data_IF_015085453818
#
_entry.id   IF_015085453818
#
_cell.length_a   1.000
_cell.length_b   1.000
_cell.length_c   1.000
_cell.angle_alpha   90.00
_cell.angle_beta   90.00
_cell.angle_gamma   90.00
#
_symmetry.space_group_name_H-M   'P 1'
#
loop_
_entity.id
_entity.type
_entity.pdbx_description
1 polymer ?
#
# COMPACT_ATOMS: atom_id res chain seq x y z
N UNK A 1 12.52 11.33 20.90
CA UNK A 1 11.94 11.30 20.00
C UNK A 1 10.14 12.11 19.79
N UNK A 2 10.29 12.75 18.59
CA UNK A 2 9.19 13.18 18.28
C UNK A 2 8.08 12.55 17.70
N UNK A 3 6.85 12.75 17.91
CA UNK A 3 5.34 11.78 17.37
C UNK A 3 5.72 11.44 16.22
N UNK A 4 6.45 12.49 14.95
CA UNK A 4 6.26 12.41 13.35
C UNK A 4 7.57 10.98 13.44
N UNK A 5 8.85 10.83 14.08
CA UNK A 5 9.51 10.11 14.43
C UNK A 5 8.85 8.48 14.64
N UNK A 6 8.28 8.13 15.61
CA UNK A 6 7.54 7.50 16.38
C UNK A 6 6.53 7.05 14.75
N UNK A 7 5.71 7.99 14.79
CA UNK A 7 4.63 7.43 13.20
C UNK A 7 5.41 7.13 12.45
N UNK A 8 6.76 7.37 11.60
CA UNK A 8 7.26 6.60 10.55
C UNK A 8 7.79 5.65 10.96
N UNK A 9 8.32 5.07 11.91
CA UNK A 9 9.10 3.66 12.69
C UNK A 9 7.79 3.28 12.90
N UNK A 10 6.49 3.35 13.45
CA UNK A 10 5.55 2.12 13.04
C UNK A 10 4.97 1.78 11.75
N UNK A 11 4.66 2.96 11.06
CA UNK A 11 4.32 2.45 9.19
C UNK A 11 5.55 1.78 8.86
N UNK A 12 7.13 1.81 9.15
CA UNK A 12 8.11 0.69 8.44
C UNK A 12 7.94 -0.30 9.18
N UNK A 13 7.56 -0.73 10.42
CA UNK A 13 7.69 -1.81 10.38
C UNK A 13 6.27 -2.70 10.08
N UNK A 14 5.08 -2.12 10.09
CA UNK A 14 4.14 -2.80 9.69
C UNK A 14 3.68 -2.86 8.48
N UNK A 15 4.15 -2.22 7.21
CA UNK A 15 3.97 -1.44 6.10
C UNK A 15 3.89 -3.19 5.33
N UNK A 16 4.64 -3.74 5.75
CA UNK A 16 4.85 -5.60 4.98
C UNK A 16 3.32 -6.35 5.17
N UNK A 17 3.14 -6.17 6.35
CA UNK A 17 2.21 -6.92 7.16
C UNK A 17 1.01 -6.56 6.49
N UNK A 18 0.76 -5.40 6.25
CA UNK A 18 -0.21 -4.76 5.95
C UNK A 18 -0.53 -4.92 4.41
N UNK A 19 0.33 -5.05 3.63
CA UNK A 19 0.22 -5.12 2.21
C UNK A 19 0.18 -6.94 1.82
N UNK A 20 1.09 -7.78 2.50
CA UNK A 20 0.53 -8.88 2.41
C UNK A 20 -0.98 -9.37 2.73
N UNK A 21 -1.10 -8.89 3.75
CA UNK A 21 -2.54 -9.43 4.64
C UNK A 21 -3.73 -8.50 3.57
N UNK A 22 -3.45 -7.40 2.62
CA UNK A 22 -4.52 -7.12 2.12
C UNK A 22 -4.38 -7.72 0.43
N UNK A 23 -3.28 -7.80 0.36
CA UNK A 23 -3.58 -9.08 -1.43
C UNK A 23 -3.69 -10.40 -1.22
N UNK A 24 -3.26 -11.11 0.05
CA UNK A 24 -3.99 -12.28 0.29
C UNK A 24 -5.40 -12.26 0.26
N UNK A 25 -6.12 -11.33 1.38
CA UNK A 25 -7.34 -10.54 1.55
C UNK A 25 -8.26 -10.19 0.11
N UNK A 26 -7.66 -10.09 -0.69
CA UNK A 26 -8.01 -9.97 -2.24
C UNK A 26 -7.56 -11.31 -3.06
N UNK A 27 -6.88 -11.95 -2.67
CA UNK A 27 -7.00 -13.33 -3.79
C UNK A 27 -5.86 -13.38 -4.51
N UNK A 28 -4.93 -12.03 -4.41
CA UNK A 28 -3.79 -11.53 -5.79
C UNK A 28 -2.29 -12.33 -4.96
N UNK A 29 -2.52 -13.06 -6.08
CA UNK A 29 -0.85 -13.68 -6.04
C UNK A 29 0.17 -12.28 -6.65
N UNK A 30 0.67 -11.91 -5.38
CA UNK A 30 1.85 -11.05 -5.46
C UNK A 30 3.05 -10.80 -4.62
N UNK A 31 4.05 -10.85 -5.04
CA UNK A 31 5.48 -10.47 -4.58
C UNK A 31 5.17 -8.92 -3.72
N UNK A 32 6.08 -9.49 -1.79
CA UNK A 32 5.63 -7.18 -1.32
C UNK A 32 7.30 -7.78 -0.85
N UNK A 33 7.92 -6.96 -1.47
CA UNK A 33 9.54 -6.10 -1.53
C UNK A 33 9.44 -5.16 -0.14
N UNK A 34 10.05 -4.16 0.85
CA UNK A 34 9.85 -3.75 1.75
C UNK A 34 11.41 -2.58 1.86
N UNK A 35 11.30 -1.85 1.19
CA UNK A 35 12.72 -1.00 1.69
C UNK A 35 12.89 -1.10 3.35
N UNK A 36 14.50 -1.46 3.72
CA UNK A 36 14.55 -1.60 4.99
C UNK A 36 14.77 0.27 5.95
N UNK A 37 15.07 0.46 5.20
CA UNK A 37 15.23 2.21 6.14
C UNK A 37 14.27 3.42 5.07
N UNK A 38 13.20 2.92 4.80
CA UNK A 38 11.87 3.59 4.30
C UNK A 38 10.63 3.19 4.19
N UNK A 39 9.63 4.41 4.27
CA UNK A 39 8.24 3.74 4.39
C UNK A 39 8.00 3.77 3.03
N UNK A 40 8.60 2.62 2.03
CA UNK A 40 8.32 1.78 0.76
C UNK A 40 8.11 0.77 0.75
N UNK A 41 7.64 0.07 0.05
CA UNK A 41 7.35 -1.26 -0.53
C UNK A 41 7.19 -1.17 -2.30
N UNK A 42 7.34 -2.28 -2.51
CA UNK A 42 7.18 -2.73 -3.89
C UNK A 42 6.28 -3.60 -3.93
N UNK A 43 5.53 -3.82 -4.79
CA UNK A 43 4.02 -4.66 -4.55
C UNK A 43 4.15 -5.29 -6.53
N UNK A 44 4.37 -6.59 -6.50
CA UNK A 44 4.56 -7.06 -7.68
C UNK A 44 3.78 -8.24 -8.27
N UNK A 45 3.10 -8.02 -9.07
CA UNK A 45 1.61 -9.09 -9.12
C UNK A 45 2.74 -10.32 -9.89
N UNK A 46 1.77 -11.47 -10.07
CA UNK A 46 2.58 -12.82 -11.36
C UNK A 46 1.99 -12.10 -12.39
N UNK A 47 1.13 -11.60 -12.66
CA UNK A 47 1.30 -10.40 -14.32
C UNK A 47 1.80 -9.38 -14.84
N UNK A 48 2.96 -9.32 -14.02
CA UNK A 48 4.25 -8.50 -14.23
C UNK A 48 3.75 -6.86 -14.05
N UNK A 49 2.50 -6.78 -13.45
CA UNK A 49 2.12 -5.43 -12.89
C UNK A 49 3.16 -5.03 -11.43
N UNK A 50 3.39 -3.91 -11.50
CA UNK A 50 4.57 -4.07 -10.43
C UNK A 50 4.02 -2.27 -9.84
N UNK A 51 3.60 -1.82 -8.32
CA UNK A 51 3.01 -0.92 -7.60
C UNK A 51 4.35 -0.80 -6.90
N UNK A 52 4.53 0.88 -6.58
CA UNK A 52 5.04 1.19 -6.07
C UNK A 52 4.52 2.03 -4.62
N UNK A 53 4.50 1.47 -3.60
CA UNK A 53 3.62 2.07 -2.23
C UNK A 53 5.16 2.81 -1.67
N UNK A 54 4.16 4.62 -1.29
CA UNK A 54 5.18 4.84 -0.31
C UNK A 54 4.64 6.05 0.60
N UNK A 55 5.02 5.92 1.82
CA UNK A 55 4.56 6.98 2.51
C UNK A 55 5.64 8.08 3.10
N UNK A 56 5.13 9.49 2.48
CA UNK A 56 6.58 10.24 2.89
C UNK A 56 5.57 11.70 2.56
N UNK A 57 6.62 12.54 3.50
CA UNK A 57 6.57 14.17 3.15
C UNK A 57 6.34 15.26 2.13
N UNK A 58 5.34 15.54 1.92
CA UNK A 58 5.23 16.48 1.11
C UNK A 58 6.17 17.65 1.21
N UNK A 59 6.18 18.61 0.33
CA UNK A 59 7.29 19.63 0.57
C UNK A 59 5.92 20.87 1.40
N UNK A 60 5.06 20.37 1.60
CA UNK A 60 4.30 21.60 2.48
C UNK A 60 4.46 20.55 4.10
N UNK A 61 5.09 19.63 4.26
CA UNK A 61 5.12 19.37 5.58
C UNK A 61 4.23 18.30 5.97
N UNK A 62 3.45 17.98 4.71
CA UNK A 62 2.26 16.97 5.61
C UNK A 62 2.76 15.57 4.92
N UNK A 63 2.27 14.72 6.13
CA UNK A 63 2.79 12.67 5.17
C UNK A 63 1.51 12.73 4.54
N UNK A 64 1.92 12.02 3.57
CA UNK A 64 1.05 11.20 2.36
C UNK A 64 1.26 9.93 2.02
N UNK A 65 0.27 9.21 1.70
CA UNK A 65 0.91 7.89 1.11
C UNK A 65 0.71 8.46 -0.21
N UNK A 66 2.04 7.45 -1.24
CA UNK A 66 1.89 7.62 -2.63
C UNK A 66 1.90 6.64 -3.50
N UNK A 67 0.88 5.96 -4.47
CA UNK A 67 0.99 4.90 -5.44
C UNK A 67 1.90 5.28 -6.56
N UNK A 68 2.73 4.44 -7.23
CA UNK A 68 3.35 4.73 -8.04
C UNK A 68 3.05 3.59 -8.85
N UNK A 69 3.05 3.73 -10.46
CA UNK A 69 3.32 2.67 -11.40
C UNK A 69 3.33 2.74 -12.81
N UNK A 70 3.69 2.07 -13.69
CA UNK A 70 3.67 2.25 -15.24
C UNK A 70 1.79 1.96 -15.68
N UNK A 71 1.91 2.41 -16.36
CA UNK A 71 0.56 2.05 -17.19
C UNK A 71 0.47 1.73 -17.47
N UNK A 72 -0.17 0.15 -18.24
CA UNK A 72 0.48 -1.30 -18.83
C UNK A 72 0.07 -0.77 -20.65
N UNK A 73 -0.78 0.19 -21.14
CA UNK A 73 -0.76 0.34 -21.79
C UNK A 73 -0.24 1.26 -22.67
N UNK A 74 0.35 2.14 -22.14
CA UNK A 74 1.04 3.58 -22.87
C UNK A 74 2.27 3.28 -21.70
N UNK A 75 2.81 2.44 -20.68
CA UNK A 75 4.36 2.82 -20.02
C UNK A 75 4.42 3.95 -19.32
N UNK A 76 3.65 4.89 -19.57
CA UNK A 76 3.73 6.07 -18.34
C UNK A 76 3.50 6.00 -17.41
N UNK A 77 4.87 6.39 -16.59
CA UNK A 77 5.01 6.39 -15.32
C UNK A 77 3.31 7.25 -15.04
N UNK A 78 2.85 7.14 -13.73
CA UNK A 78 2.07 7.65 -12.84
C UNK A 78 2.64 7.41 -11.82
N UNK A 79 1.54 8.89 -10.89
CA UNK A 79 1.74 9.26 -9.39
C UNK A 79 0.61 9.37 -8.67
N UNK A 80 -0.15 8.57 -8.02
CA UNK A 80 -1.81 8.78 -7.17
C UNK A 80 -1.26 9.12 -5.85
N UNK A 81 -1.81 10.38 -5.32
CA UNK A 81 -1.43 10.22 -3.74
C UNK A 81 -2.97 9.97 -3.00
N UNK A 82 -2.45 9.72 -1.68
CA UNK A 82 -3.87 9.34 -0.66
C UNK A 82 -3.91 9.72 0.70
N UNK A 83 -4.73 10.40 1.09
CA UNK A 83 -4.65 11.16 2.42
C UNK A 83 -4.72 9.90 3.42
N UNK A 84 -4.93 8.61 3.61
CA UNK A 84 -4.61 7.50 4.45
C UNK A 84 -4.71 6.36 4.00
N UNK A 85 -4.06 5.20 4.70
CA UNK A 85 -3.44 3.75 4.37
C UNK A 85 -4.77 3.22 3.63
N UNK A 86 -6.16 3.82 4.19
CA UNK A 86 -7.42 2.94 4.11
C UNK A 86 -7.86 3.16 2.36
N UNK A 87 -7.54 4.67 2.00
CA UNK A 87 -7.63 5.13 0.37
C UNK A 87 -6.43 4.76 -0.57
N UNK A 88 -5.26 4.57 0.23
CA UNK A 88 -4.03 4.23 -0.41
C UNK A 88 -4.34 2.80 -1.14
N UNK A 89 -5.13 1.31 -0.02
CA UNK A 89 -5.27 0.49 0.04
C UNK A 89 -6.35 0.25 -1.03
N UNK A 90 -7.60 1.03 -1.20
CA UNK A 90 -8.18 1.20 -2.38
C UNK A 90 -7.85 0.90 -3.73
N UNK A 91 -7.02 2.17 -3.80
CA UNK A 91 -6.35 2.57 -4.91
C UNK A 91 -5.26 1.34 -5.53
N UNK A 92 -4.66 0.35 -4.36
CA UNK A 92 -4.22 -0.41 -4.78
C UNK A 92 -4.59 -1.32 -5.57
N UNK A 93 -5.76 -2.07 -4.30
CA UNK A 93 -6.71 -3.12 -4.98
C UNK A 93 -7.09 -2.73 -6.65
N UNK A 94 -7.54 -1.66 -6.62
CA UNK A 94 -8.24 -1.02 -8.05
C UNK A 94 -7.50 -1.43 -8.98
N UNK A 95 -5.74 -1.12 -9.11
CA UNK A 95 -4.53 -1.68 -9.82
C UNK A 95 -4.30 -2.74 -10.06
N UNK A 96 -4.09 -3.73 -8.39
CA UNK A 96 -4.09 -5.41 -8.69
C UNK A 96 -5.06 -6.35 -8.88
N UNK A 97 -6.23 -5.90 -8.94
CA UNK A 97 -7.38 -6.81 -9.12
C UNK A 97 -8.47 -5.74 -9.79
N UNK A 98 -8.51 -4.84 -10.78
CA UNK A 98 -9.42 -4.14 -11.48
C UNK A 98 -10.67 -5.19 -11.80
N UNK A 99 -11.15 -6.97 -11.85
CA UNK A 99 -11.96 -7.67 -12.28
C UNK A 99 -12.41 -8.02 -11.25
N UNK A 100 -12.22 -7.79 -10.04
CA UNK A 100 -12.76 -8.34 -8.74
C UNK A 100 -13.64 -7.02 -8.12
N UNK A 101 -14.70 -7.75 -7.55
CA UNK A 101 -15.79 -6.52 -7.35
C UNK A 101 -15.23 -6.04 -6.12
N UNK A 102 -16.13 -5.23 -5.68
CA UNK A 102 -15.20 -4.25 -4.56
C UNK A 102 -16.10 -4.64 -3.45
N UNK A 103 -15.86 -5.90 -2.99
CA UNK A 103 -16.49 -6.46 -1.64
C UNK A 103 -15.62 -5.77 -0.51
N UNK A 104 -16.11 -4.94 0.00
CA UNK A 104 -15.52 -3.95 0.96
C UNK A 104 -14.13 -4.60 1.68
N UNK A 105 -13.65 -3.78 2.32
CA UNK A 105 -12.08 -4.60 2.74
C UNK A 105 -12.92 -4.77 4.20
N UNK A 106 -13.28 -5.57 4.87
CA UNK A 106 -14.04 -6.06 5.76
C UNK A 106 -12.85 -6.11 7.07
N UNK A 107 -12.27 -5.92 7.97
CA UNK A 107 -11.19 -5.40 8.75
C UNK A 107 -12.18 -5.95 9.72
N UNK A 108 -12.01 -7.56 10.08
CA UNK A 108 -12.57 -8.21 11.18
C UNK A 108 -12.05 -8.00 12.49
N UNK A 109 -12.66 -7.08 13.27
CA UNK A 109 -11.42 -7.21 14.52
C UNK A 109 -11.01 -8.70 14.54
N UNK A 110 -9.85 -9.21 15.37
CA UNK A 110 -9.59 -9.74 16.08
C UNK A 110 -10.31 -9.90 17.01
N UNK A 111 -11.17 -10.91 17.56
CA UNK A 111 -11.88 -11.13 18.49
C UNK A 111 -10.89 -12.00 19.62
N UNK A 112 -10.28 -11.36 20.57
CA UNK A 112 -9.14 -11.58 21.76
C UNK A 112 -10.24 -12.07 22.75
N UNK A 113 -10.74 -13.36 23.03
CA UNK A 113 -11.45 -13.90 23.99
C UNK A 113 -10.74 -13.55 25.16
N UNK A 114 -11.36 -12.78 25.98
CA UNK A 114 -11.24 -11.84 27.61
C UNK A 114 -11.13 -13.25 28.50
#
# INVERSE_FOLDING_TARGET
>A
MTQSETHLNSVRHHLADLLEGAVMAWDVVADVTVRKDRAEALVVVADGIAVLVTYGQRPTGDWQWALSCRDPQTEQPWNRFYPSALTMLRGLRAELAPDQPAFGLVITPSAVSL
#
